data_IF_019241015516
#
_entry.id   IF_019241015516
#
_cell.length_a   1.000
_cell.length_b   1.000
_cell.length_c   1.000
_cell.angle_alpha   90.00
_cell.angle_beta   90.00
_cell.angle_gamma   90.00
#
_symmetry.space_group_name_H-M   'P 1'
#
loop_
_entity.id
_entity.type
_entity.pdbx_description
1 polymer ?
#
# COMPACT_ATOMS: atom_id res chain seq x y z
N UNK A 1 20.18 22.10 -10.73
CA UNK A 1 20.11 21.45 -9.30
C UNK A 1 18.77 20.67 -9.28
N UNK A 2 18.63 19.63 -8.77
CA UNK A 2 18.10 18.70 -8.32
C UNK A 2 16.63 19.21 -7.59
N UNK A 3 15.81 19.06 -7.54
CA UNK A 3 14.97 18.86 -5.96
C UNK A 3 14.80 18.06 -5.13
N UNK A 4 14.72 18.62 -3.90
CA UNK A 4 14.68 19.67 -3.18
C UNK A 4 15.82 20.44 -3.02
N UNK A 5 15.76 21.77 -3.31
CA UNK A 5 16.70 22.81 -3.46
C UNK A 5 16.09 23.87 -1.42
N UNK A 6 17.45 24.05 -1.22
CA UNK A 6 17.21 24.99 0.35
C UNK A 6 18.38 25.03 1.02
N UNK A 7 18.50 25.44 2.28
CA UNK A 7 19.43 25.22 3.20
C UNK A 7 18.38 25.50 4.24
N UNK A 8 19.12 24.80 5.33
CA UNK A 8 18.51 24.99 7.15
C UNK A 8 17.61 23.84 7.15
N UNK A 9 16.41 24.12 8.08
CA UNK A 9 15.98 22.86 8.56
C UNK A 9 14.34 23.38 8.24
N UNK A 10 13.85 22.43 6.66
CA UNK A 10 12.38 22.55 6.28
C UNK A 10 11.85 21.26 6.55
N UNK A 11 11.07 21.20 6.99
CA UNK A 11 10.25 20.00 7.92
C UNK A 11 11.37 18.78 7.87
N UNK A 12 10.88 17.66 6.97
CA UNK A 12 12.13 16.37 6.99
C UNK A 12 13.25 16.63 6.06
N UNK A 13 13.00 17.25 4.56
CA UNK A 13 13.78 18.20 3.70
C UNK A 13 15.52 17.14 4.02
N UNK A 14 16.18 17.20 2.86
CA UNK A 14 17.81 17.30 2.98
C UNK A 14 17.99 17.52 1.88
N UNK A 15 18.85 18.59 1.97
CA UNK A 15 18.95 19.35 0.27
C UNK A 15 20.67 18.98 0.28
N UNK A 16 20.50 18.72 -1.35
CA UNK A 16 22.32 18.19 -1.51
C UNK A 16 22.53 18.63 -2.71
N UNK A 17 23.23 19.60 -2.88
CA UNK A 17 24.05 20.93 -2.64
C UNK A 17 23.11 21.62 -2.03
N UNK A 18 23.18 22.06 -1.02
CA UNK A 18 22.04 23.46 0.19
C UNK A 18 22.87 24.58 -0.88
N UNK A 19 21.51 25.25 -0.82
CA UNK A 19 21.79 27.06 -0.93
C UNK A 19 22.85 27.59 0.01
N UNK A 20 23.83 28.29 -0.65
CA UNK A 20 24.65 29.17 0.29
C UNK A 20 24.63 30.54 0.16
N UNK A 21 24.92 31.30 1.18
CA UNK A 21 25.06 32.78 1.10
C UNK A 21 24.08 33.50 1.04
N UNK A 22 22.71 33.02 1.40
CA UNK A 22 20.92 33.84 1.29
C UNK A 22 21.00 34.23 2.48
N UNK A 23 21.49 33.74 3.84
CA UNK A 23 21.40 34.57 5.19
C UNK A 23 22.15 35.88 5.06
N UNK A 24 21.11 37.48 4.92
CA UNK A 24 22.27 38.59 5.28
C UNK A 24 22.04 39.00 4.16
N UNK A 25 21.94 38.70 2.62
CA UNK A 25 22.18 38.74 1.17
C UNK A 25 21.05 39.12 0.47
N UNK A 26 20.14 37.93 0.90
CA UNK A 26 19.18 37.93 -0.19
C UNK A 26 17.89 37.60 0.04
N UNK A 27 16.62 37.65 -0.65
CA UNK A 27 15.10 37.04 0.15
C UNK A 27 14.56 36.43 -0.46
N UNK A 28 14.81 36.44 -2.02
CA UNK A 28 14.03 35.54 -3.05
C UNK A 28 15.13 34.44 -3.68
N UNK A 29 15.08 33.21 -4.26
CA UNK A 29 15.39 32.78 -5.35
C UNK A 29 14.69 32.26 -6.37
N UNK A 30 15.13 32.58 -7.98
CA UNK A 30 14.10 32.22 -9.13
C UNK A 30 14.88 30.71 -9.40
N UNK A 31 13.74 30.02 -10.10
CA UNK A 31 14.31 28.65 -10.29
C UNK A 31 13.54 28.69 -11.62
N UNK A 32 13.83 27.34 -12.61
CA UNK A 32 13.16 27.35 -13.80
C UNK A 32 13.40 26.30 -14.53
N UNK A 33 12.68 25.38 -15.05
CA UNK A 33 12.70 24.31 -15.82
C UNK A 33 12.25 23.86 -17.40
N UNK A 34 12.52 23.00 -17.74
CA UNK A 34 11.39 22.69 -18.73
C UNK A 34 11.31 21.34 -18.94
N UNK A 35 9.48 21.04 -19.30
CA UNK A 35 8.92 19.94 -19.56
C UNK A 35 8.11 20.00 -20.44
N UNK A 36 8.11 18.76 -20.94
CA UNK A 36 7.18 18.66 -22.61
C UNK A 36 5.55 18.21 -21.91
N UNK A 37 4.58 18.36 -23.01
CA UNK A 37 3.74 17.83 -23.13
C UNK A 37 3.43 16.60 -24.05
N UNK A 38 3.89 15.63 -24.23
CA UNK A 38 3.53 13.90 -25.39
C UNK A 38 1.90 14.10 -25.63
N UNK A 39 1.85 13.19 -26.56
CA UNK A 39 0.74 13.19 -27.27
C UNK A 39 -0.44 13.68 -27.56
N UNK A 40 -0.19 15.13 -27.94
CA UNK A 40 -1.33 15.92 -28.36
C UNK A 40 -2.32 16.54 -27.40
N UNK A 41 -2.52 16.06 -26.41
CA UNK A 41 -3.34 16.44 -25.02
C UNK A 41 -3.04 17.06 -24.22
N UNK A 42 -3.24 18.26 -25.15
CA UNK A 42 -2.73 19.52 -23.35
C UNK A 42 -3.84 19.02 -22.14
N UNK A 43 -3.48 18.88 -21.17
CA UNK A 43 -4.29 18.47 -19.91
C UNK A 43 -5.40 19.66 -19.20
N UNK A 44 -6.30 19.49 -19.47
CA UNK A 44 -7.52 20.85 -18.80
C UNK A 44 -7.13 21.10 -17.52
N UNK A 45 -6.27 20.31 -16.57
CA UNK A 45 -5.77 20.04 -15.27
C UNK A 45 -4.67 19.74 -14.88
N UNK A 46 -3.87 20.23 -13.97
CA UNK A 46 -2.66 19.65 -13.45
C UNK A 46 -3.20 20.20 -11.72
N UNK A 47 -1.92 19.24 -11.11
CA UNK A 47 -2.27 19.50 -9.82
C UNK A 47 -0.51 19.98 -9.46
N UNK A 48 -0.68 21.07 -9.24
CA UNK A 48 0.39 21.47 -8.18
C UNK A 48 0.83 20.59 -6.37
N UNK A 49 1.75 20.07 -6.52
CA UNK A 49 2.25 19.53 -5.05
C UNK A 49 3.75 20.01 -4.66
N UNK A 50 3.13 20.90 -3.74
CA UNK A 50 4.91 21.55 -3.29
C UNK A 50 4.66 21.37 -1.72
N UNK A 51 5.75 21.66 -1.11
CA UNK A 51 6.17 22.05 0.42
C UNK A 51 7.26 22.87 0.34
N UNK A 52 7.16 24.22 0.73
CA UNK A 52 7.66 25.57 0.52
C UNK A 52 7.91 25.89 2.51
N UNK A 53 8.88 26.82 2.44
CA UNK A 53 9.69 27.51 3.47
C UNK A 53 9.94 29.28 2.31
N UNK A 54 9.05 29.91 2.22
CA UNK A 54 8.17 30.47 3.03
C UNK A 54 7.04 30.49 2.08
N UNK A 55 7.37 31.38 0.82
CA UNK A 55 6.16 32.38 0.20
C UNK A 55 6.41 31.71 -1.40
N UNK A 56 5.86 31.53 -2.45
CA UNK A 56 6.09 31.90 -3.68
C UNK A 56 5.14 32.31 -4.95
N UNK A 57 5.55 32.36 -6.25
CA UNK A 57 5.07 32.63 -7.07
C UNK A 57 5.55 31.68 -8.13
N UNK A 58 4.19 31.15 -8.48
CA UNK A 58 4.42 29.95 -9.87
C UNK A 58 4.35 30.37 -11.19
N UNK A 59 4.85 30.84 -12.24
CA UNK A 59 4.19 31.02 -13.69
C UNK A 59 4.88 29.52 -14.93
N UNK A 60 4.11 29.71 -15.89
CA UNK A 60 3.75 28.59 -16.74
C UNK A 60 3.76 29.21 -17.85
N UNK A 61 4.98 29.03 -19.22
CA UNK A 61 5.05 29.78 -19.97
C UNK A 61 5.18 31.58 -19.64
N UNK A 62 5.48 32.15 -18.84
CA UNK A 62 5.44 33.51 -18.39
C UNK A 62 4.28 33.92 -17.83
N UNK A 63 2.74 32.88 -17.96
CA UNK A 63 1.91 33.19 -17.70
C UNK A 63 1.72 32.93 -15.87
N UNK A 64 1.39 33.81 -14.77
CA UNK A 64 1.42 33.38 -13.15
C UNK A 64 0.21 32.36 -13.18
N UNK A 65 0.21 31.16 -12.74
CA UNK A 65 -0.60 30.80 -12.60
C UNK A 65 -0.92 30.43 -11.33
N UNK A 66 -0.31 30.42 -10.25
CA UNK A 66 -0.09 30.45 -8.65
C UNK A 66 0.56 31.32 -7.92
N UNK A 67 0.14 31.40 -6.86
CA UNK A 67 0.69 32.36 -5.63
C UNK A 67 -0.08 31.74 -4.32
N UNK A 68 1.00 31.95 -3.27
CA UNK A 68 1.23 31.52 -1.84
C UNK A 68 0.20 32.75 -1.54
N UNK A 69 -1.13 31.93 -0.50
CA UNK A 69 -1.92 33.48 0.19
C UNK A 69 -1.00 34.45 0.83
N UNK A 70 0.39 34.13 1.67
CA UNK A 70 1.53 35.17 2.20
C UNK A 70 2.24 36.08 1.30
N UNK A 71 2.17 36.21 -0.27
CA UNK A 71 2.66 36.72 -1.06
C UNK A 71 1.56 38.33 -1.75
N UNK A 72 2.48 39.21 -1.39
CA UNK A 72 1.64 40.53 -1.39
C UNK A 72 1.25 40.28 -3.03
N UNK A 73 -0.04 40.73 -3.53
CA UNK A 73 -0.72 41.17 -4.68
C UNK A 73 0.32 41.92 -5.46
N UNK A 74 0.63 41.31 -7.33
CA UNK A 74 1.44 42.49 -8.00
C UNK A 74 2.44 42.07 -8.42
N UNK A 75 3.07 43.28 -8.96
CA UNK A 75 4.58 42.45 -9.62
C UNK A 75 5.49 42.46 -8.11
N UNK A 76 6.46 41.49 -8.00
CA UNK A 76 7.38 41.18 -7.04
C UNK A 76 8.65 41.61 -7.45
N UNK A 77 9.55 42.67 -6.30
CA UNK A 77 11.11 42.49 -6.36
C UNK A 77 11.63 41.28 -5.44
N UNK A 78 12.80 41.03 -6.06
CA UNK A 78 14.19 40.28 -5.86
C UNK A 78 14.17 40.28 -4.23
N UNK A 79 14.11 41.51 -3.96
CA UNK A 79 13.82 41.97 -2.31
C UNK A 79 12.84 42.35 -1.57
N UNK A 80 11.90 41.16 -2.43
CA UNK A 80 10.43 41.59 -1.63
C UNK A 80 10.53 39.92 -0.26
N UNK A 81 9.83 40.46 0.40
CA UNK A 81 9.67 38.95 1.29
C UNK A 81 8.48 38.43 1.54
N UNK A 82 8.39 37.30 2.00
CA UNK A 82 6.67 36.63 2.40
C UNK A 82 6.39 37.58 3.24
N UNK A 83 5.07 37.50 3.42
CA UNK A 83 4.31 38.06 4.38
C UNK A 83 3.73 36.60 5.58
N UNK A 84 4.76 36.15 5.83
CA UNK A 84 4.53 35.44 6.45
C UNK A 84 4.98 33.77 6.53
N UNK A 85 5.34 33.07 7.41
CA UNK A 85 6.12 31.54 7.10
C UNK A 85 4.81 30.75 6.37
N UNK A 86 5.11 30.00 5.23
CA UNK A 86 4.47 29.24 4.53
C UNK A 86 4.45 27.34 5.85
N UNK A 87 3.89 26.69 5.37
CA UNK A 87 3.93 25.51 6.35
C UNK A 87 4.85 24.50 5.71
N UNK A 88 5.49 24.58 6.19
CA UNK A 88 7.28 23.51 5.78
C UNK A 88 7.02 22.32 5.95
N UNK A 89 6.07 21.84 6.93
CA UNK A 89 6.23 20.52 7.42
C UNK A 89 4.99 19.27 6.94
N UNK A 90 3.90 20.15 5.75
CA UNK A 90 3.06 19.52 5.09
C UNK A 90 3.23 19.36 3.58
N UNK A 91 3.14 18.62 2.95
CA UNK A 91 2.58 19.05 1.70
C UNK A 91 0.83 19.27 1.27
N UNK A 92 1.23 20.66 0.14
CA UNK A 92 0.46 21.53 0.07
C UNK A 92 -0.15 20.79 -1.64
N UNK A 93 -1.42 21.11 -2.08
CA UNK A 93 -1.73 20.56 -3.35
C UNK A 93 -2.74 21.48 -3.77
N UNK A 94 -2.73 21.88 -4.83
CA UNK A 94 -3.92 22.87 -5.75
C UNK A 94 -3.80 22.92 -7.46
N UNK A 95 -4.99 23.03 -7.84
CA UNK A 95 -5.44 22.38 -9.07
C UNK A 95 -5.00 23.70 -9.68
N UNK A 96 -4.62 23.64 -11.19
CA UNK A 96 -4.34 24.64 -11.94
C UNK A 96 -4.70 24.53 -13.41
N UNK A 97 -5.64 24.82 -13.59
CA UNK A 97 -6.67 24.53 -14.96
C UNK A 97 -6.21 24.51 -16.28
N UNK A 98 -5.88 23.89 -17.23
CA UNK A 98 -4.65 23.70 -18.35
C UNK A 98 -4.73 25.01 -18.90
N UNK A 99 -6.18 25.58 -19.64
CA UNK A 99 -6.12 26.63 -20.05
C UNK A 99 -6.26 28.02 -19.47
N UNK A 100 -6.23 28.30 -18.34
CA UNK A 100 -5.58 29.46 -17.75
C UNK A 100 -3.88 29.13 -17.17
N UNK A 101 -3.70 27.97 -17.23
CA UNK A 101 -2.06 27.79 -17.44
C UNK A 101 -1.09 28.01 -18.53
N UNK A 102 -1.64 28.61 -19.66
CA UNK A 102 -0.74 28.53 -20.82
C UNK A 102 -0.71 27.39 -21.44
N UNK A 103 -0.70 26.40 -20.37
CA UNK A 103 0.43 24.99 -21.12
C UNK A 103 -0.32 24.70 -22.80
N UNK A 104 1.31 24.12 -23.63
CA UNK A 104 0.71 23.41 -24.84
C UNK A 104 1.44 22.58 -25.19
N UNK A 105 0.88 22.07 -26.75
CA UNK A 105 2.00 20.46 -26.75
C UNK A 105 3.58 21.07 -26.80
N UNK A 106 3.99 20.48 -26.95
CA UNK A 106 5.69 20.08 -26.77
C UNK A 106 6.31 20.69 -25.86
N UNK A 107 7.14 21.46 -25.74
CA UNK A 107 8.20 22.39 -24.95
C UNK A 107 7.42 23.38 -23.60
N UNK A 108 6.74 22.91 -22.25
CA UNK A 108 6.58 24.35 -21.49
C UNK A 108 8.15 24.63 -20.64
N UNK A 109 7.76 25.61 -20.01
CA UNK A 109 8.55 26.08 -19.42
C UNK A 109 7.63 26.50 -17.31
N UNK A 110 8.34 25.88 -16.79
CA UNK A 110 7.69 26.48 -15.39
C UNK A 110 8.86 27.46 -14.72
N UNK A 111 8.57 28.15 -14.05
CA UNK A 111 9.42 29.01 -13.37
C UNK A 111 8.68 29.64 -11.96
N UNK A 112 9.50 29.62 -11.23
CA UNK A 112 8.89 29.66 -9.68
C UNK A 112 10.00 30.93 -8.85
N UNK A 113 9.31 31.75 -8.23
CA UNK A 113 10.02 32.89 -7.08
C UNK A 113 9.55 32.42 -6.22
N UNK A 114 10.88 32.16 -5.59
CA UNK A 114 10.51 31.84 -3.83
C UNK A 114 11.10 32.90 -3.14
N UNK A 115 10.34 32.87 -2.08
CA UNK A 115 11.05 34.09 -1.11
C UNK A 115 10.61 33.74 0.55
N UNK A 116 11.78 34.19 1.09
CA UNK A 116 11.85 34.22 2.46
C UNK A 116 11.33 34.87 3.09
N UNK A 117 10.98 34.56 4.43
CA UNK A 117 10.19 36.01 5.32
C UNK A 117 11.29 37.35 5.84
N UNK A 118 12.35 36.78 5.40
CA UNK A 118 13.70 38.00 5.93
C UNK A 118 14.64 37.92 5.60
N UNK A 119 15.61 39.13 5.23
CA UNK A 119 17.28 38.60 5.29
C UNK A 119 17.63 37.69 6.53
N UNK A 120 16.98 37.78 7.48
CA UNK A 120 17.79 37.20 8.89
C UNK A 120 17.04 35.70 8.99
N UNK A 121 16.70 34.72 8.05
CA UNK A 121 16.04 33.55 7.71
C UNK A 121 17.50 32.70 8.31
N UNK A 122 17.05 31.62 9.00
CA UNK A 122 17.91 30.56 8.85
C UNK A 122 17.68 29.24 7.56
N UNK A 123 16.76 29.45 7.41
CA UNK A 123 16.05 28.28 6.66
C UNK A 123 15.47 28.81 5.32
N UNK A 124 15.34 28.31 4.23
CA UNK A 124 14.60 28.00 3.48
C UNK A 124 14.48 26.60 2.08
N UNK A 125 13.68 26.52 2.08
CA UNK A 125 13.30 25.09 1.18
C UNK A 125 12.35 25.29 0.44
N UNK A 126 12.46 24.41 -0.89
CA UNK A 126 11.35 24.05 -2.18
C UNK A 126 11.20 22.70 -2.38
N UNK A 127 10.37 21.96 -2.65
CA UNK A 127 10.42 20.97 -2.74
C UNK A 127 8.20 21.01 -4.12
N UNK A 128 8.64 20.81 -5.16
CA UNK A 128 8.10 20.93 -6.07
C UNK A 128 7.41 19.91 -6.98
N UNK A 129 5.96 19.48 -7.45
CA UNK A 129 5.95 18.31 -8.32
C UNK A 129 4.67 19.04 -8.99
N UNK A 130 5.03 18.76 -10.38
CA UNK A 130 3.25 18.91 -11.40
C UNK A 130 3.41 17.56 -11.71
N UNK A 131 1.89 17.16 -11.44
CA UNK A 131 1.17 16.23 -11.39
C UNK A 131 -0.02 16.09 -12.47
N UNK A 132 -0.30 15.04 -13.32
CA UNK A 132 -0.82 15.08 -14.02
C UNK A 132 -2.48 14.63 -13.37
N UNK A 133 -3.74 15.18 -12.72
CA UNK A 133 -4.34 14.47 -12.30
C UNK A 133 -4.33 12.76 -13.37
N UNK A 134 -4.45 12.08 -12.21
CA UNK A 134 -5.07 10.71 -12.79
C UNK A 134 -6.29 11.09 -13.87
N UNK A 135 -6.59 11.05 -14.93
CA UNK A 135 -8.16 10.47 -15.28
C UNK A 135 -9.03 10.02 -14.60
N UNK A 136 -9.86 11.09 -13.59
CA UNK A 136 -10.75 10.27 -12.40
C UNK A 136 -11.13 9.31 -13.60
N UNK A 137 -11.10 8.18 -13.49
CA UNK A 137 -12.00 6.92 -13.90
C UNK A 137 -12.95 6.22 -13.26
N UNK A 138 -13.42 7.44 -11.92
CA UNK A 138 -14.69 7.24 -11.69
C UNK A 138 -15.51 8.51 -12.53
N UNK A 139 -16.02 8.04 -13.54
CA UNK A 139 -16.91 9.05 -14.37
C UNK A 139 -17.34 9.50 -13.40
N UNK A 140 -18.23 10.85 -13.71
CA UNK A 140 -19.09 11.55 -12.37
C UNK A 140 -20.03 10.77 -13.46
N UNK A 141 -21.08 10.00 -12.96
CA UNK A 141 -22.51 9.81 -14.07
C UNK A 141 -23.09 10.71 -14.12
N UNK A 142 -22.72 11.77 -15.35
CA UNK A 142 -23.41 12.75 -15.97
C UNK A 142 -24.86 11.58 -15.92
N UNK A 143 -26.60 11.48 -15.52
CA UNK A 143 -27.26 10.83 -15.83
C UNK A 143 -27.70 11.06 -17.54
N UNK A 144 -27.00 9.71 -18.53
CA UNK A 144 -27.09 9.13 -19.91
C UNK A 144 -28.25 9.01 -20.38
N UNK A 145 -29.10 9.85 -19.80
CA UNK A 145 -30.97 9.61 -19.86
C UNK A 145 -31.12 9.84 -21.75
N UNK A 146 -31.00 8.79 -22.36
CA UNK A 146 -31.25 8.65 -24.00
C UNK A 146 -29.62 8.74 -24.54
N UNK A 147 -28.60 8.20 -23.95
CA UNK A 147 -27.67 8.01 -24.17
C UNK A 147 -26.59 6.47 -23.72
N UNK A 148 -25.91 5.86 -24.63
CA UNK A 148 -25.05 4.88 -23.98
C UNK A 148 -24.51 5.32 -22.86
N UNK A 149 -24.64 4.76 -21.21
CA UNK A 149 -23.74 4.98 -20.02
C UNK A 149 -22.09 5.66 -20.74
N UNK A 150 -21.45 6.22 -20.03
CA UNK A 150 -20.21 6.49 -20.22
C UNK A 150 -19.32 4.81 -19.70
N UNK A 151 -19.97 4.52 -18.56
CA UNK A 151 -19.45 3.44 -18.01
C UNK A 151 -20.46 1.52 -19.13
N UNK A 152 -20.29 2.10 -20.25
CA UNK A 152 -21.07 0.86 -20.92
C UNK A 152 -19.52 0.23 -21.56
N UNK A 153 -19.66 -1.18 -20.94
CA UNK A 153 -18.68 -2.05 -21.64
C UNK A 153 -19.62 -3.24 -22.55
N UNK A 154 -18.86 -3.51 -23.63
CA UNK A 154 -19.55 -4.20 -24.38
C UNK A 154 -19.41 -5.93 -23.82
N UNK A 155 -18.32 -5.60 -23.22
CA UNK A 155 -17.33 -7.14 -22.05
C UNK A 155 -17.64 -6.30 -20.86
N UNK A 156 -18.23 -7.33 -20.04
CA UNK A 156 -18.11 -6.83 -18.61
C UNK A 156 -17.31 -8.33 -17.83
N UNK A 157 -16.21 -7.45 -17.30
CA UNK A 157 -15.58 -8.56 -16.62
C UNK A 157 -16.90 -9.07 -15.72
N UNK A 158 -16.33 -11.14 -15.37
CA UNK A 158 -17.03 -11.19 -14.13
C UNK A 158 -17.28 -10.86 -12.80
N UNK A 159 -17.83 -10.96 -11.88
CA UNK A 159 -18.13 -10.79 -10.71
C UNK A 159 -18.17 -12.49 -9.59
N UNK A 160 -17.27 -12.27 -8.87
CA UNK A 160 -16.85 -13.07 -7.89
C UNK A 160 -17.50 -12.32 -6.54
N UNK A 161 -18.47 -13.59 -5.98
CA UNK A 161 -18.62 -13.00 -4.84
C UNK A 161 -18.56 -14.33 -3.99
N UNK A 162 -19.20 -14.29 -2.12
CA UNK A 162 -19.28 -15.07 -1.10
C UNK A 162 -18.51 -16.19 -1.31
N UNK A 163 -17.41 -15.75 -1.57
CA UNK A 163 -16.30 -16.58 -1.65
C UNK A 163 -15.89 -17.08 0.23
N UNK A 164 -16.22 -18.87 0.03
CA UNK A 164 -15.90 -19.40 1.43
C UNK A 164 -15.35 -20.61 1.12
N UNK A 165 -15.33 -21.05 2.57
CA UNK A 165 -14.67 -22.46 3.02
C UNK A 165 -15.21 -22.97 3.87
N UNK A 166 -15.64 -24.63 3.73
CA UNK A 166 -16.26 -24.90 5.04
C UNK A 166 -15.60 -26.74 5.21
N UNK A 167 -14.80 -27.16 6.33
CA UNK A 167 -15.11 -26.02 7.63
C UNK A 167 -14.58 -25.32 8.15
N UNK A 168 -15.25 -24.11 8.82
CA UNK A 168 -13.89 -22.76 8.90
C UNK A 168 -12.56 -22.86 10.09
N UNK A 169 -12.63 -24.42 10.27
CA UNK A 169 -10.50 -24.80 11.04
C UNK A 169 -11.33 -26.31 10.68
N UNK A 170 -10.53 -26.79 9.57
CA UNK A 170 -10.81 -28.50 9.62
C UNK A 170 -9.69 -28.90 10.21
N UNK A 171 -9.72 -30.29 11.31
CA UNK A 171 -9.22 -31.00 11.46
C UNK A 171 -8.21 -32.38 10.52
N UNK A 172 -7.41 -32.80 10.95
CA UNK A 172 -6.52 -33.75 9.67
C UNK A 172 -7.57 -34.90 9.79
N UNK A 173 -7.51 -35.26 8.67
CA UNK A 173 -8.83 -35.96 8.26
C UNK A 173 -9.69 -35.64 7.11
N UNK A 174 -10.16 -34.29 8.00
CA UNK A 174 -10.93 -33.30 7.05
C UNK A 174 -10.71 -32.89 5.74
N UNK A 175 -11.33 -32.95 4.80
CA UNK A 175 -11.73 -32.03 3.46
C UNK A 175 -12.01 -31.16 3.59
N UNK A 176 -11.72 -29.73 2.82
CA UNK A 176 -12.30 -28.58 2.82
C UNK A 176 -13.12 -27.77 1.60
N UNK A 177 -14.10 -27.84 1.24
CA UNK A 177 -15.18 -27.42 0.44
C UNK A 177 -15.18 -25.84 0.58
N UNK A 178 -14.50 -25.41 -0.96
CA UNK A 178 -14.05 -24.00 -1.38
C UNK A 178 -15.09 -23.48 -2.12
N UNK A 179 -15.96 -22.33 -2.16
CA UNK A 179 -16.95 -22.10 -2.67
C UNK A 179 -17.14 -20.64 -3.30
N UNK A 180 -17.42 -20.53 -4.44
CA UNK A 180 -17.71 -18.73 -4.76
C UNK A 180 -18.99 -18.64 -5.67
N UNK A 181 -19.41 -17.93 -5.61
CA UNK A 181 -20.75 -17.32 -6.33
C UNK A 181 -20.41 -16.37 -7.42
N UNK A 182 -20.18 -17.32 -8.82
CA UNK A 182 -19.74 -16.12 -9.97
C UNK A 182 -21.10 -16.18 -10.83
N UNK A 183 -21.32 -14.98 -11.10
CA UNK A 183 -21.98 -14.35 -12.63
C UNK A 183 -20.93 -13.46 -12.96
N UNK A 184 -21.88 -13.61 -14.67
CA UNK A 184 -21.00 -12.98 -15.97
C UNK A 184 -22.14 -13.00 -16.89
N UNK A 185 -21.97 -11.66 -17.89
CA UNK A 185 -23.59 -11.62 -18.72
C UNK A 185 -22.88 -12.40 -19.78
N UNK A 186 -21.94 -12.22 -19.94
CA UNK A 186 -21.41 -12.93 -21.75
C UNK A 186 -20.84 -14.78 -21.19
N UNK A 187 -21.47 -15.16 -20.08
CA UNK A 187 -21.05 -16.58 -19.42
C UNK A 187 -19.46 -16.59 -19.22
N UNK A 188 -19.51 -17.29 -17.70
CA UNK A 188 -18.26 -18.12 -17.15
C UNK A 188 -17.72 -18.80 -18.72
N UNK A 189 -16.28 -18.67 -18.76
CA UNK A 189 -15.34 -19.71 -19.77
C UNK A 189 -14.60 -20.73 -18.66
N UNK A 190 -14.11 -20.07 -17.78
CA UNK A 190 -13.14 -21.06 -16.38
C UNK A 190 -13.53 -20.64 -15.14
N UNK A 191 -13.60 -21.24 -14.15
CA UNK A 191 -13.28 -20.50 -12.71
C UNK A 191 -12.24 -22.05 -12.09
N UNK A 192 -11.21 -21.01 -11.55
CA UNK A 192 -9.92 -21.50 -10.96
C UNK A 192 -9.31 -21.24 -9.41
N UNK A 193 -9.28 -22.66 -8.78
CA UNK A 193 -8.90 -22.26 -7.61
C UNK A 193 -6.98 -23.01 -7.74
N UNK A 194 -6.43 -21.17 -7.41
CA UNK A 194 -4.89 -21.35 -6.99
C UNK A 194 -4.96 -21.79 -5.47
N UNK A 195 -3.61 -22.99 -5.11
CA UNK A 195 -3.95 -22.71 -3.53
C UNK A 195 -2.34 -23.17 -3.19
N UNK A 196 -2.11 -22.54 -2.34
CA UNK A 196 -0.88 -22.68 -1.32
C UNK A 196 -0.65 -23.47 -0.09
N UNK A 197 -0.48 -24.58 0.41
CA UNK A 197 -0.14 -25.34 1.60
C UNK A 197 1.23 -24.93 1.75
N UNK A 198 1.12 -24.46 2.89
CA UNK A 198 2.39 -23.81 3.94
C UNK A 198 2.58 -24.74 5.32
N UNK A 199 3.47 -25.54 4.88
CA UNK A 199 3.82 -26.51 5.94
C UNK A 199 4.18 -25.64 7.46
N UNK A 200 4.45 -26.82 8.64
CA UNK A 200 5.00 -26.05 9.23
C UNK A 200 6.49 -25.95 9.38
N UNK A 201 7.36 -24.76 9.83
CA UNK A 201 8.37 -24.10 9.49
C UNK A 201 8.83 -23.98 7.81
N UNK A 202 7.98 -24.00 6.98
CA UNK A 202 7.91 -23.08 5.59
C UNK A 202 7.16 -22.27 5.41
N UNK A 203 7.00 -21.04 6.69
CA UNK A 203 6.56 -20.04 6.71
C UNK A 203 6.94 -19.41 5.40
N UNK A 204 5.98 -18.81 4.54
CA UNK A 204 6.84 -17.44 3.54
C UNK A 204 5.72 -16.20 3.36
N UNK A 205 6.38 -15.46 4.42
CA UNK A 205 6.20 -13.93 4.30
C UNK A 205 5.65 -13.59 2.44
N UNK A 206 4.51 -12.65 2.30
CA UNK A 206 4.43 -11.66 1.33
C UNK A 206 5.50 -10.84 0.95
N UNK A 207 6.10 -10.24 1.97
CA UNK A 207 6.74 -9.16 1.96
C UNK A 207 7.89 -9.66 2.73
N UNK A 208 8.91 -9.05 2.67
CA UNK A 208 10.38 -9.07 2.80
C UNK A 208 10.33 -8.37 4.09
N UNK A 209 11.53 -8.65 5.18
CA UNK A 209 11.64 -8.03 6.32
C UNK A 209 12.60 -6.65 6.14
N UNK A 210 12.54 -5.14 6.79
CA UNK A 210 13.27 -4.12 5.99
C UNK A 210 14.18 -4.36 7.23
N UNK A 211 15.70 -4.37 6.13
CA UNK A 211 17.06 -4.31 7.48
C UNK A 211 17.08 -3.16 7.98
N UNK A 212 17.98 -3.12 9.27
CA UNK A 212 17.92 -1.92 9.67
C UNK A 212 18.23 -0.60 9.17
N UNK A 213 19.77 -1.17 7.66
CA UNK A 213 19.78 -0.19 7.39
C UNK A 213 18.55 0.70 6.12
N UNK A 214 17.89 -0.17 6.06
CA UNK A 214 17.08 0.23 5.07
C UNK A 214 15.97 1.32 6.78
N UNK A 215 15.81 1.15 7.60
CA UNK A 215 14.81 0.97 8.58
C UNK A 215 15.28 2.63 8.83
N UNK A 216 16.81 2.71 9.09
CA UNK A 216 17.76 4.26 9.33
C UNK A 216 17.82 5.21 8.02
N UNK A 217 17.20 4.69 6.64
CA UNK A 217 17.53 5.54 5.83
C UNK A 217 16.18 6.26 5.46
N UNK A 218 15.33 5.18 5.19
CA UNK A 218 13.89 5.21 4.40
C UNK A 218 13.37 4.46 5.35
N UNK A 219 12.73 4.96 6.71
CA UNK A 219 12.10 3.75 7.84
C UNK A 219 10.36 3.51 6.74
N UNK A 220 9.20 4.95 6.14
CA UNK A 220 8.34 4.41 5.20
C UNK A 220 8.38 3.74 3.77
N UNK A 221 9.64 3.74 3.87
CA UNK A 221 9.62 3.31 2.19
C UNK A 221 8.74 1.81 1.84
N UNK A 222 7.92 1.63 1.53
CA UNK A 222 7.18 0.22 1.25
C UNK A 222 8.28 -0.88 1.10
N UNK A 223 7.56 -1.70 1.57
CA UNK A 223 8.04 -3.21 1.78
C UNK A 223 8.32 -3.95 0.79
N UNK A 224 9.50 -4.77 0.17
CA UNK A 224 9.93 -5.57 -1.05
C UNK A 224 8.89 -6.74 -1.09
N UNK A 225 8.35 -6.88 -1.85
CA UNK A 225 7.57 -8.24 -1.98
C UNK A 225 8.65 -9.70 -2.15
N UNK A 226 7.71 -10.34 -2.21
CA UNK A 226 9.10 -11.52 -1.65
C UNK A 226 8.41 -12.48 -2.47
N UNK A 227 9.63 -12.90 -3.61
CA UNK A 227 9.49 -13.51 -4.71
C UNK A 227 9.34 -14.88 -4.96
N UNK A 228 9.40 -15.16 -3.43
CA UNK A 228 9.56 -16.58 -3.35
C UNK A 228 7.77 -16.93 -2.75
N UNK A 229 6.84 -15.99 -2.15
CA UNK A 229 5.60 -15.88 -2.17
C UNK A 229 4.44 -16.07 -3.61
N UNK A 230 5.29 -15.98 -4.34
CA UNK A 230 4.35 -16.41 -5.47
C UNK A 230 4.40 -17.55 -6.33
N UNK A 231 5.47 -18.27 -5.77
CA UNK A 231 5.71 -20.21 -5.92
C UNK A 231 4.65 -20.67 -5.53
N UNK A 232 5.14 -21.91 -5.47
CA UNK A 232 4.28 -22.46 -5.27
C UNK A 232 2.68 -23.16 -5.27
N UNK A 233 2.56 -22.34 -5.86
CA UNK A 233 0.62 -22.46 -6.18
C UNK A 233 0.50 -22.99 -7.15
N UNK A 234 -1.07 -24.53 -6.69
CA UNK A 234 -1.24 -25.30 -7.35
C UNK A 234 -2.69 -24.57 -7.96
N UNK A 235 -3.10 -24.79 -9.35
CA UNK A 235 -3.92 -25.25 -9.80
C UNK A 235 -5.20 -25.90 -9.71
N UNK A 236 -6.78 -25.47 -9.35
CA UNK A 236 -7.62 -26.92 -9.94
C UNK A 236 -8.96 -25.71 -10.37
N UNK A 237 -9.52 -26.49 -11.09
CA UNK A 237 -10.84 -26.36 -11.71
C UNK A 237 -11.87 -25.83 -10.39
N UNK A 238 -12.45 -25.22 -10.60
CA UNK A 238 -13.78 -25.47 -9.60
C UNK A 238 -15.18 -25.57 -10.95
N UNK A 239 -16.18 -26.36 -10.04
CA UNK A 239 -17.40 -26.75 -11.49
C UNK A 239 -18.45 -26.16 -10.56
N UNK A 240 -19.85 -25.76 -11.71
CA UNK A 240 -21.20 -26.08 -10.94
C UNK A 240 -21.92 -27.02 -11.56
N UNK A 241 -21.38 -28.11 -11.60
CA UNK A 241 -21.77 -29.14 -12.23
C UNK A 241 -22.93 -29.85 -11.08
N UNK A 242 -23.29 -29.99 -10.17
CA UNK A 242 -24.34 -30.43 -9.40
C UNK A 242 -23.51 -31.65 -8.39
N UNK A 243 -22.52 -32.17 -8.94
CA UNK A 243 -21.48 -33.22 -8.55
C UNK A 243 -20.57 -32.74 -7.27
N UNK A 244 -20.80 -34.24 -6.09
CA UNK A 244 -19.52 -33.85 -5.27
C UNK A 244 -19.54 -32.73 -4.37
N UNK A 245 -18.90 -31.44 -4.21
CA UNK A 245 -19.20 -30.45 -3.31
C UNK A 245 -20.28 -29.18 -3.65
N UNK A 246 -20.67 -29.54 -5.06
CA UNK A 246 -21.61 -28.59 -5.43
C UNK A 246 -23.23 -29.02 -5.57
N UNK A 247 -23.97 -28.26 -4.71
CA UNK A 247 -25.24 -28.90 -4.09
C UNK A 247 -25.69 -28.79 -5.67
N UNK A 248 -26.23 -27.58 -6.45
CA UNK A 248 -27.20 -27.42 -7.38
C UNK A 248 -26.49 -26.88 -8.90
N UNK A 249 -26.36 -27.46 -9.90
CA UNK A 249 -26.15 -27.42 -11.24
C UNK A 249 -26.60 -26.07 -12.04
N UNK A 250 -25.51 -24.94 -12.00
CA UNK A 250 -25.95 -23.99 -12.55
C UNK A 250 -26.68 -22.86 -12.02
N UNK A 251 -26.63 -23.03 -10.61
CA UNK A 251 -26.80 -22.10 -10.17
C UNK A 251 -25.84 -20.55 -9.68
N UNK A 252 -24.54 -21.18 -10.94
CA UNK A 252 -23.44 -20.07 -10.70
C UNK A 252 -22.65 -20.10 -9.20
N UNK A 253 -22.98 -21.37 -8.09
CA UNK A 253 -21.73 -21.55 -7.10
C UNK A 253 -21.31 -22.68 -7.49
N UNK A 254 -19.62 -21.98 -8.05
CA UNK A 254 -18.74 -22.92 -8.26
C UNK A 254 -17.87 -23.44 -6.95
N UNK A 255 -17.57 -24.60 -6.94
CA UNK A 255 -16.86 -25.19 -5.92
C UNK A 255 -15.94 -26.17 -6.20
N UNK A 256 -14.51 -26.57 -5.28
CA UNK A 256 -13.55 -27.33 -5.16
C UNK A 256 -13.99 -28.15 -3.86
N UNK A 257 -13.14 -29.14 -3.80
CA UNK A 257 -12.41 -30.29 -2.34
C UNK A 257 -10.88 -30.17 -2.66
N UNK A 258 -10.94 -29.89 -1.62
CA UNK A 258 -9.43 -29.54 -1.20
C UNK A 258 -9.18 -30.87 -0.08
N UNK A 259 -8.35 -31.26 -0.63
CA UNK A 259 -7.71 -32.65 0.35
C UNK A 259 -7.25 -31.73 1.85
N UNK A 260 -7.60 -33.04 2.46
CA UNK A 260 -6.91 -33.12 3.98
C UNK A 260 -5.33 -32.40 3.74
N UNK A 261 -4.67 -31.77 4.85
CA UNK A 261 -3.42 -31.42 4.86
C UNK A 261 -2.73 -31.65 6.19
N UNK A 262 -1.59 -32.21 6.45
CA UNK A 262 -0.95 -32.44 7.76
C UNK A 262 -1.40 -30.86 8.78
N UNK A 263 -1.25 -31.90 10.14
CA UNK A 263 -1.64 -30.64 11.06
C UNK A 263 -0.62 -29.65 11.23
N UNK A 264 -1.44 -28.19 11.35
CA UNK A 264 -0.35 -26.87 11.60
C UNK A 264 -0.17 -26.49 10.15
N UNK A 265 -1.12 -26.92 8.71
CA UNK A 265 -0.72 -26.62 8.03
C UNK A 265 -1.76 -25.23 7.90
N UNK A 266 -1.26 -24.05 7.02
CA UNK A 266 -1.68 -22.91 6.80
C UNK A 266 -2.30 -23.19 5.23
N UNK A 267 -3.30 -23.11 4.72
CA UNK A 267 -3.61 -22.93 3.43
C UNK A 267 -3.92 -21.91 2.63
N UNK A 268 -3.20 -21.08 2.17
CA UNK A 268 -3.80 -19.46 1.16
C UNK A 268 -4.57 -20.53 -0.31
N UNK A 269 -5.53 -19.71 -0.31
CA UNK A 269 -6.22 -19.40 -1.84
C UNK A 269 -6.60 -18.29 -2.38
N UNK A 270 -6.67 -18.39 -3.43
CA UNK A 270 -7.22 -17.50 -4.76
C UNK A 270 -8.07 -17.94 -5.81
N UNK A 271 -9.15 -17.09 -5.98
CA UNK A 271 -9.84 -17.48 -7.49
C UNK A 271 -9.80 -16.76 -8.35
N UNK A 272 -9.22 -17.35 -9.49
CA UNK A 272 -9.41 -16.60 -11.02
C UNK A 272 -10.85 -16.85 -11.48
N UNK A 273 -11.20 -16.12 -12.41
CA UNK A 273 -12.21 -16.63 -13.23
C UNK A 273 -12.56 -15.99 -14.18
N UNK A 274 -12.47 -16.39 -15.50
CA UNK A 274 -12.46 -16.20 -17.30
C UNK A 274 -13.54 -16.32 -17.46
N UNK A 275 -14.24 -15.22 -18.18
CA UNK A 275 -15.33 -14.82 -19.10
C UNK A 275 -15.07 -15.79 -20.22
N UNK A 276 -16.06 -15.89 -21.02
CA UNK A 276 -16.05 -16.40 -22.66
C UNK A 276 -15.78 -15.15 -23.54
N UNK A 277 -16.03 -13.98 -23.27
CA UNK A 277 -14.83 -12.45 -23.71
C UNK A 277 -14.11 -12.99 -23.51
N UNK A 278 -12.77 -13.60 -22.63
CA UNK A 278 -11.39 -13.54 -22.31
C UNK A 278 -11.29 -12.16 -21.43
N UNK A 279 -11.97 -11.66 -20.48
CA UNK A 279 -11.68 -11.19 -19.24
C UNK A 279 -11.41 -11.75 -18.62
N UNK A 280 -10.53 -10.96 -17.43
CA UNK A 280 -10.16 -12.26 -16.33
C UNK A 280 -10.49 -11.30 -15.19
N UNK A 281 -10.74 -12.04 -14.01
CA UNK A 281 -10.67 -11.46 -12.85
C UNK A 281 -10.35 -12.65 -11.88
N UNK A 282 -9.64 -11.86 -10.50
CA UNK A 282 -8.94 -12.50 -9.61
C UNK A 282 -9.28 -11.74 -7.52
N UNK A 283 -9.42 -13.28 -7.23
CA UNK A 283 -9.95 -12.23 -5.92
C UNK A 283 -8.93 -13.08 -5.09
N UNK A 284 -8.67 -12.35 -3.70
CA UNK A 284 -8.86 -10.92 -3.29
C UNK A 284 -8.63 -9.95 -4.63
N UNK A 285 -9.56 -8.97 -4.60
CA UNK A 285 -8.93 -8.31 -5.84
C UNK A 285 -7.57 -7.27 -5.51
N UNK A 286 -6.49 -6.66 -6.58
CA UNK A 286 -5.55 -5.88 -6.66
C UNK A 286 -5.22 -4.62 -5.51
N UNK A 287 -6.79 -4.07 -5.17
CA UNK A 287 -6.97 -2.94 -4.14
C UNK A 287 -7.44 -3.44 -3.08
N UNK A 288 -7.72 -5.22 -3.09
CA UNK A 288 -7.90 -5.47 -1.24
C UNK A 288 -6.70 -5.57 -0.61
N UNK A 289 -6.90 -5.54 0.81
CA UNK A 289 -6.28 -5.06 1.61
C UNK A 289 -5.58 -6.82 2.33
N UNK A 290 -6.64 -7.93 1.68
CA UNK A 290 -6.01 -9.02 1.59
C UNK A 290 -5.52 -9.52 0.38
N UNK A 291 -4.28 -10.08 0.73
CA UNK A 291 -3.44 -11.01 -1.03
C UNK A 291 -4.38 -12.24 -1.10
N UNK A 292 -4.87 -12.86 0.07
CA UNK A 292 -5.39 -14.05 -0.43
C UNK A 292 -6.64 -14.33 1.21
N UNK A 293 -6.92 -15.20 0.45
CA UNK A 293 -8.13 -15.85 1.60
C UNK A 293 -6.96 -17.34 2.08
N UNK A 294 -7.48 -17.69 3.21
CA UNK A 294 -6.49 -18.63 4.39
C UNK A 294 -7.81 -19.26 5.09
N UNK A 295 -7.17 -20.89 5.74
CA UNK A 295 -7.49 -21.41 6.68
C UNK A 295 -6.75 -22.11 7.25
N UNK A 296 -6.62 -22.86 8.33
CA UNK A 296 -6.11 -22.83 9.19
C UNK A 296 -5.86 -24.47 9.65
N UNK A 297 -5.74 -25.48 9.17
CA UNK A 297 -5.47 -26.71 9.46
C UNK A 297 -5.27 -27.43 10.61
N UNK A 298 -5.89 -27.50 11.67
CA UNK A 298 -5.01 -27.64 13.27
C UNK A 298 -6.28 -28.58 13.97
N UNK A 299 -5.44 -29.92 14.61
CA UNK A 299 -5.84 -30.80 15.27
C UNK A 299 -6.42 -30.58 17.12
N UNK A 300 -6.38 -29.33 17.25
CA UNK A 300 -6.33 -28.60 18.92
C UNK A 300 -5.35 -28.22 19.29
N UNK A 301 -4.59 -28.12 20.70
CA UNK A 301 -3.61 -27.66 21.32
C UNK A 301 -3.18 -29.14 22.02
N UNK A 302 -2.19 -29.29 21.99
CA UNK A 302 -1.54 -30.60 22.78
C UNK A 302 -1.32 -30.11 24.00
N UNK A 303 -1.02 -31.33 24.60
CA UNK A 303 -0.67 -30.92 26.06
C UNK A 303 0.28 -29.93 26.18
N UNK A 304 0.76 -29.06 27.14
CA UNK A 304 1.80 -28.30 27.24
C UNK A 304 2.36 -28.75 28.36
N UNK A 305 3.51 -29.16 28.01
CA UNK A 305 4.78 -29.22 29.56
C UNK A 305 5.74 -28.20 29.84
N UNK A 306 5.91 -28.37 31.04
CA UNK A 306 6.53 -27.01 31.72
C UNK A 306 7.84 -27.78 32.57
N UNK A 307 8.58 -27.17 33.08
CA UNK A 307 9.73 -27.28 34.35
C UNK A 307 8.91 -27.53 35.50
N UNK A 308 7.12 -27.13 35.45
CA UNK A 308 6.57 -27.45 36.60
C UNK A 308 5.77 -28.30 36.66
N UNK A 309 5.38 -28.91 35.48
CA UNK A 309 4.48 -29.56 34.94
C UNK A 309 3.93 -29.81 33.59
N UNK A 310 3.31 -30.48 33.48
CA UNK A 310 2.23 -30.80 31.90
C UNK A 310 0.98 -30.53 32.56
N UNK A 311 -0.02 -29.48 31.39
CA UNK A 311 -1.09 -29.31 31.50
C UNK A 311 -1.77 -30.20 30.37
N UNK A 312 -2.52 -30.45 30.61
CA UNK A 312 -3.35 -30.88 29.37
C UNK A 312 -3.63 -29.99 28.20
N UNK A 313 -4.47 -30.64 27.45
CA UNK A 313 -5.26 -29.61 26.31
C UNK A 313 -6.34 -29.39 26.22
N UNK A 314 -7.28 -29.83 27.37
CA UNK A 314 -8.59 -29.15 28.14
C UNK A 314 -7.87 -28.22 29.36
N UNK A 315 -6.94 -28.64 29.97
CA UNK A 315 -6.70 -27.32 30.52
C UNK A 315 -6.55 -26.15 29.93
N UNK A 316 -5.35 -26.30 29.05
CA UNK A 316 -4.94 -25.22 28.03
C UNK A 316 -5.70 -24.56 27.22
N UNK A 317 -7.28 -24.90 26.85
CA UNK A 317 -7.75 -24.81 26.04
C UNK A 317 -8.74 -23.71 26.77
N UNK A 318 -8.74 -24.18 28.09
CA UNK A 318 -9.43 -23.06 29.10
C UNK A 318 -9.53 -21.28 28.78
N UNK A 319 -8.25 -21.50 28.20
CA UNK A 319 -8.01 -19.52 27.84
C UNK A 319 -7.88 -19.64 26.32
N UNK A 320 -7.92 -18.72 26.16
CA UNK A 320 -8.05 -18.12 24.47
C UNK A 320 -6.57 -18.63 23.78
N UNK A 321 -6.92 -19.26 22.72
CA UNK A 321 -5.69 -19.56 22.43
C UNK A 321 -5.29 -18.84 20.83
N UNK A 322 -3.89 -18.45 21.08
CA UNK A 322 -3.74 -17.87 19.55
C UNK A 322 -2.72 -18.19 18.57
N UNK A 323 -2.68 -18.28 17.86
CA UNK A 323 -1.53 -18.95 16.69
C UNK A 323 -0.61 -18.05 16.05
N UNK A 324 0.40 -17.76 16.16
CA UNK A 324 1.49 -16.76 15.15
C UNK A 324 2.17 -17.73 14.47
N UNK A 325 1.91 -17.65 13.12
CA UNK A 325 2.95 -18.26 12.49
C UNK A 325 3.96 -16.95 11.90
N UNK A 326 5.15 -17.63 11.92
CA UNK A 326 6.15 -16.79 11.26
C UNK A 326 7.40 -17.59 10.73
N UNK A 327 7.95 -16.64 10.11
CA UNK A 327 9.55 -17.49 9.38
C UNK A 327 10.56 -17.46 10.66
N UNK A 328 10.74 -18.92 10.61
CA UNK A 328 12.21 -18.83 11.81
C UNK A 328 13.16 -17.86 12.28
N UNK A 329 13.93 -17.20 10.75
CA UNK A 329 14.26 -16.04 10.92
C UNK A 329 14.05 -14.82 11.28
N UNK A 330 12.63 -14.64 11.16
CA UNK A 330 12.00 -13.36 11.58
C UNK A 330 11.59 -13.32 13.40
N UNK A 331 11.88 -14.29 13.67
CA UNK A 331 11.19 -14.78 15.06
C UNK A 331 12.28 -14.80 15.84
N UNK A 332 13.66 -15.14 15.69
CA UNK A 332 15.09 -15.07 16.13
C UNK A 332 15.40 -13.49 15.94
N UNK A 333 15.47 -13.38 14.50
CA UNK A 333 15.46 -11.67 15.26
C UNK A 333 14.81 -10.93 16.30
N UNK A 334 13.61 -11.02 16.36
CA UNK A 334 12.54 -10.80 16.71
C UNK A 334 12.41 -10.89 18.61
N UNK A 335 13.14 -11.63 18.76
CA UNK A 335 14.04 -12.25 20.22
C UNK A 335 14.76 -11.92 20.52
N UNK A 336 16.03 -12.19 19.39
CA UNK A 336 17.31 -11.43 19.32
C UNK A 336 17.12 -9.43 19.82
N UNK A 337 16.39 -9.30 19.11
CA UNK A 337 16.63 -7.88 19.46
C UNK A 337 16.51 -7.17 21.29
N UNK A 338 17.55 -6.49 21.27
CA UNK A 338 18.08 -6.37 22.75
C UNK A 338 17.94 -4.90 23.04
N UNK A 339 17.08 -3.95 22.19
CA UNK A 339 17.17 -2.64 22.34
C UNK A 339 18.70 -1.60 22.38
N UNK A 340 19.72 -2.68 21.98
CA UNK A 340 21.37 -1.85 21.34
C UNK A 340 21.08 -1.40 20.48
N UNK A 341 20.24 -2.19 19.13
CA UNK A 341 20.62 -2.03 18.12
C UNK A 341 20.16 -0.04 17.65
N UNK A 342 20.81 -0.16 16.67
CA UNK A 342 20.74 1.63 15.77
C UNK A 342 19.87 2.56 15.91
N UNK A 343 18.42 1.43 16.24
CA UNK A 343 17.18 2.37 16.50
C UNK A 343 17.05 2.64 17.59
N UNK A 344 17.33 4.07 17.42
CA UNK A 344 17.18 4.81 18.76
C UNK A 344 15.48 5.22 19.01
N UNK A 345 15.55 5.55 20.51
CA UNK A 345 13.84 5.47 20.98
C UNK A 345 13.91 6.98 20.21
N UNK A 346 14.48 8.00 19.63
CA UNK A 346 14.06 8.98 19.45
C UNK A 346 13.63 9.01 17.53
N UNK A 347 13.68 7.85 17.16
CA UNK A 347 13.67 7.20 15.47
C UNK A 347 12.37 6.82 15.42
N UNK A 348 10.91 7.28 15.65
CA UNK A 348 9.55 6.48 15.95
C UNK A 348 9.22 5.63 14.65
N UNK A 349 10.06 6.45 13.74
CA UNK A 349 9.09 5.95 12.39
C UNK A 349 10.11 4.52 12.12
N UNK A 350 11.48 4.52 12.29
CA UNK A 350 11.55 3.35 12.18
C UNK A 350 11.60 2.29 13.17
N UNK A 351 11.40 2.77 14.45
CA UNK A 351 10.67 1.83 15.45
C UNK A 351 9.62 1.22 15.13
N UNK A 352 8.37 2.04 14.66
CA UNK A 352 6.61 1.69 14.18
C UNK A 352 7.17 1.23 13.20
N UNK A 353 7.98 0.66 12.11
CA UNK A 353 8.43 -0.11 11.33
C UNK A 353 9.04 -1.87 11.39
N UNK A 354 9.77 -1.35 12.48
CA UNK A 354 10.74 -2.56 13.37
C UNK A 354 9.99 -3.43 13.84
N UNK A 355 8.95 -4.41 12.35
CA UNK A 355 8.37 -5.24 13.08
C UNK A 355 8.43 -6.91 11.73
N UNK A 356 7.82 -7.64 12.03
CA UNK A 356 7.95 -8.62 11.23
C UNK A 356 6.60 -9.70 11.09
N UNK A 357 6.79 -10.11 9.63
CA UNK A 357 5.42 -10.62 8.90
C UNK A 357 5.45 -11.95 9.12
N UNK A 358 3.85 -12.13 9.74
CA UNK A 358 3.36 -13.28 10.54
C UNK A 358 1.65 -13.84 9.91
N UNK A 359 0.98 -14.61 10.37
CA UNK A 359 -0.28 -15.22 10.52
C UNK A 359 -0.50 -14.95 11.46
N UNK A 360 -1.75 -14.47 11.83
CA UNK A 360 -2.29 -14.66 12.86
C UNK A 360 -3.61 -15.26 13.04
N UNK A 361 -3.70 -16.50 13.80
CA UNK A 361 -5.15 -17.20 13.91
C UNK A 361 -5.56 -17.57 15.16
N UNK A 362 -6.96 -17.18 15.41
CA UNK A 362 -7.82 -17.30 16.35
C UNK A 362 -8.77 -17.80 16.27
N UNK A 363 -9.74 -18.50 17.45
CA UNK A 363 -11.01 -18.95 16.84
C UNK A 363 -11.16 -19.69 15.10
N UNK A 364 -10.58 -20.31 14.62
CA UNK A 364 -10.40 -20.52 13.19
C UNK A 364 -10.59 -19.43 12.30
N UNK A 365 -10.14 -18.01 12.19
CA UNK A 365 -10.28 -17.04 11.69
C UNK A 365 -8.49 -17.01 11.57
N UNK A 366 -8.55 -16.79 9.73
CA UNK A 366 -7.08 -16.47 9.90
C UNK A 366 -7.12 -15.03 9.14
N UNK A 367 -5.85 -14.58 9.65
CA UNK A 367 -5.30 -12.61 9.50
C UNK A 367 -4.07 -13.39 8.96
N UNK A 368 -3.79 -13.15 7.43
CA UNK A 368 -2.89 -13.19 6.83
C UNK A 368 -1.63 -12.12 6.41
N UNK A 369 -0.44 -12.33 6.07
CA UNK A 369 -0.03 -11.25 5.88
C UNK A 369 -0.03 -9.80 7.50
N UNK A 370 -0.42 -10.47 8.88
CA UNK A 370 -0.07 -9.53 9.85
C UNK A 370 1.19 -8.97 9.78
N UNK A 371 1.56 -7.94 10.42
CA UNK A 371 2.99 -7.85 11.39
C UNK A 371 2.53 -7.97 12.84
N UNK A 372 3.76 -8.19 13.15
CA UNK A 372 3.88 -8.11 14.71
C UNK A 372 5.37 -8.02 15.27
N UNK A 373 5.48 -7.63 16.38
CA UNK A 373 6.30 -7.06 17.09
C UNK A 373 6.46 -7.29 18.59
N UNK A 374 7.25 -7.84 19.17
CA UNK A 374 7.36 -8.47 20.42
C UNK A 374 7.73 -7.26 21.54
N UNK A 375 6.84 -7.11 22.96
CA UNK A 375 6.50 -5.59 23.17
C UNK A 375 7.90 -5.66 24.49
N UNK A 376 8.31 -4.37 24.59
CA UNK A 376 8.85 -3.89 25.24
C UNK A 376 10.29 -5.17 25.75
N UNK A 377 11.23 -4.74 26.31
CA UNK A 377 13.12 -5.62 26.67
C UNK A 377 12.10 -6.65 28.09
N UNK A 378 11.34 -6.02 29.17
CA UNK A 378 10.92 -7.31 29.89
C UNK A 378 9.91 -7.84 29.90
N UNK A 379 9.48 -8.23 28.58
CA UNK A 379 8.53 -9.23 28.29
C UNK A 379 9.42 -10.05 27.40
N UNK A 380 10.57 -10.30 27.12
CA UNK A 380 11.11 -11.57 26.46
C UNK A 380 12.23 -12.23 27.26
N UNK A 381 11.96 -11.66 28.65
CA UNK A 381 13.00 -12.69 29.28
C UNK A 381 11.78 -13.99 30.64
N UNK A 382 10.44 -14.17 30.28
CA UNK A 382 9.55 -14.52 30.81
C UNK A 382 8.88 -15.82 30.16
N UNK A 383 9.73 -15.91 29.10
CA UNK A 383 9.25 -17.24 28.08
C UNK A 383 10.21 -18.23 28.76
#
# INVERSE_FOLDING_TARGET
QTLPIGFGRVGTQSFNPPITGMVGNYTSCFFRNEFEIVDGEVPQEILLRYLLDDGMVVYINGLEVFRTDNMAAGPLSYDDESGGSGDENNWQETSITGGAAGLKEGTNVIAIHAFNTSLGSNDFGLNIELLRPEPNTEADPEPSAGLVNTVFSEVAPPSIRQVSHFPKQPAVGDSTVITAKVTDPDGVASVRLEVQAVAPGAYVPAFLAKTTRALLSNPTAPRAENPAYEQNWASRLMTDDGIGADEVAGDGVYSAILESQPNRTLVRYRITVEDKGGESVRVPYADDERLNFAYFQYDGIPDYRTNVGTFSSSEVQSVPVYHVLTAAANFNQAVGYNGSDQISRDNYDARSEYNWNCTFVYEGKVFDNMKYRLRQRNARYSG
#
